data_IF_427002387596
#
_entry.id   IF_427002387596
#
_cell.length_a   1.000
_cell.length_b   1.000
_cell.length_c   1.000
_cell.angle_alpha   90.00
_cell.angle_beta   90.00
_cell.angle_gamma   90.00
#
_symmetry.space_group_name_H-M   'P 1'
#
loop_
_entity.id
_entity.type
_entity.pdbx_description
1 polymer ?
#
# COMPACT_ATOMS: atom_id res chain seq x y z
N UNK A 1 -22.91 -21.55 18.21
CA UNK A 1 -22.36 -19.79 17.92
C UNK A 1 -21.40 -20.13 18.58
N UNK A 2 -19.94 -19.75 18.25
CA UNK A 2 -18.64 -19.55 18.81
C UNK A 2 -18.51 -18.26 19.74
N UNK A 3 -18.28 -17.84 20.71
CA UNK A 3 -18.12 -16.45 21.39
C UNK A 3 -16.86 -16.49 21.67
N UNK A 4 -16.39 -15.09 20.88
CA UNK A 4 -14.60 -14.13 21.03
C UNK A 4 -14.81 -14.26 22.43
N UNK A 5 -13.62 -14.56 22.84
CA UNK A 5 -13.48 -14.04 24.43
C UNK A 5 -12.33 -13.00 24.40
N UNK A 6 -12.58 -12.47 25.50
CA UNK A 6 -11.75 -11.21 25.79
C UNK A 6 -9.90 -11.22 25.66
N UNK A 7 -9.32 -10.27 26.46
CA UNK A 7 -8.00 -10.36 26.47
C UNK A 7 -7.93 -11.50 27.88
N UNK A 8 -8.11 -10.89 28.73
CA UNK A 8 -8.31 -11.64 30.17
C UNK A 8 -8.61 -12.99 30.22
N UNK A 9 -9.91 -13.50 29.67
CA UNK A 9 -10.61 -14.47 29.48
C UNK A 9 -9.65 -15.32 28.37
N UNK A 10 -9.28 -14.88 27.57
CA UNK A 10 -7.68 -15.95 26.98
C UNK A 10 -6.64 -16.20 27.80
N UNK A 11 -6.25 -15.28 27.82
CA UNK A 11 -5.22 -15.47 29.18
C UNK A 11 -5.37 -16.34 30.31
N UNK A 12 -6.36 -16.55 30.97
CA UNK A 12 -6.90 -17.04 31.93
C UNK A 12 -7.36 -18.96 31.30
N UNK A 13 -7.59 -18.84 30.28
CA UNK A 13 -7.79 -20.02 29.50
C UNK A 13 -6.89 -21.09 29.24
N UNK A 14 -5.49 -20.10 28.46
CA UNK A 14 -4.48 -20.20 28.46
C UNK A 14 -3.85 -20.78 30.07
N UNK A 15 -4.11 -20.45 30.68
CA UNK A 15 -3.24 -20.61 32.15
C UNK A 15 -4.27 -21.96 32.85
N UNK A 16 -5.21 -22.07 32.47
CA UNK A 16 -6.10 -23.06 33.58
C UNK A 16 -6.14 -24.39 32.73
N UNK A 17 -6.48 -23.95 31.42
CA UNK A 17 -6.61 -25.46 30.33
C UNK A 17 -5.86 -25.35 29.39
N UNK A 18 -4.65 -25.42 28.89
CA UNK A 18 -4.17 -25.56 27.94
C UNK A 18 -4.59 -26.10 26.04
N UNK A 19 -5.30 -27.52 26.78
CA UNK A 19 -6.05 -28.22 25.34
C UNK A 19 -7.20 -27.22 25.09
N UNK A 20 -7.78 -26.67 26.36
CA UNK A 20 -8.84 -26.10 25.58
C UNK A 20 -8.79 -24.79 25.26
N UNK A 21 -7.48 -23.90 25.26
CA UNK A 21 -7.21 -22.50 24.60
C UNK A 21 -6.36 -23.09 23.41
N UNK A 22 -5.96 -24.23 23.22
CA UNK A 22 -5.67 -24.60 21.58
C UNK A 22 -7.06 -25.45 20.82
N UNK A 23 -7.89 -25.86 21.48
CA UNK A 23 -9.45 -25.86 20.86
C UNK A 23 -9.81 -24.71 20.50
N UNK A 24 -10.07 -23.33 21.62
CA UNK A 24 -10.56 -22.09 21.54
C UNK A 24 -9.93 -21.27 20.05
N UNK A 25 -8.52 -21.79 20.31
CA UNK A 25 -7.66 -20.84 18.91
C UNK A 25 -7.97 -21.46 17.50
N UNK A 26 -8.11 -22.97 17.59
CA UNK A 26 -8.50 -23.61 16.53
C UNK A 26 -10.13 -22.98 16.41
N UNK A 27 -11.12 -23.08 16.87
CA UNK A 27 -11.92 -22.70 16.98
C UNK A 27 -12.46 -21.11 16.39
N UNK A 28 -11.64 -20.36 16.43
CA UNK A 28 -11.55 -18.94 16.90
C UNK A 28 -11.02 -18.52 15.32
N UNK A 29 -10.02 -19.48 14.65
CA UNK A 29 -9.80 -20.00 13.19
C UNK A 29 -10.39 -20.26 12.22
N UNK A 30 -11.49 -21.36 12.66
CA UNK A 30 -12.57 -21.91 11.80
C UNK A 30 -13.45 -20.55 12.09
N UNK A 31 -13.95 -20.27 12.91
CA UNK A 31 -14.94 -19.10 13.21
C UNK A 31 -14.76 -17.88 12.29
N UNK A 32 -13.43 -17.37 12.09
CA UNK A 32 -13.23 -16.74 11.22
C UNK A 32 -12.86 -16.94 9.60
N UNK A 33 -13.00 -18.11 9.47
CA UNK A 33 -12.92 -18.68 8.08
C UNK A 33 -14.30 -19.16 7.42
N UNK A 34 -15.16 -19.37 8.59
CA UNK A 34 -17.12 -19.34 8.56
C UNK A 34 -17.46 -18.22 8.01
N UNK A 35 -16.47 -16.80 9.43
CA UNK A 35 -16.94 -15.84 8.91
C UNK A 35 -16.66 -15.59 7.11
N UNK A 36 -15.62 -15.70 6.99
CA UNK A 36 -15.12 -14.94 5.87
C UNK A 36 -15.71 -15.61 4.51
N UNK A 37 -16.44 -17.12 4.93
CA UNK A 37 -17.34 -18.16 3.97
C UNK A 37 -18.55 -17.88 3.69
N UNK A 38 -19.08 -17.06 4.73
CA UNK A 38 -20.60 -16.44 5.00
C UNK A 38 -20.76 -15.51 4.40
N UNK A 39 -19.49 -14.41 4.64
CA UNK A 39 -19.21 -13.19 3.53
C UNK A 39 -19.11 -13.63 2.00
N UNK A 40 -18.47 -14.85 1.51
CA UNK A 40 -18.06 -15.05 -0.23
C UNK A 40 -19.66 -15.66 -0.26
N UNK A 41 -20.46 -16.15 0.73
CA UNK A 41 -21.31 -16.84 0.12
C UNK A 41 -22.96 -15.87 0.23
N UNK A 42 -22.86 -14.79 0.88
CA UNK A 42 -23.91 -14.10 0.73
C UNK A 42 -24.70 -13.11 -0.55
N UNK A 43 -26.08 -13.36 -0.64
CA UNK A 43 -26.10 -12.62 -1.52
C UNK A 43 -26.18 -11.49 -1.54
N UNK A 44 -26.14 -10.69 -0.46
CA UNK A 44 -26.47 -9.23 -0.29
C UNK A 44 -25.01 -8.09 -0.80
N UNK A 45 -23.99 -9.18 -1.04
CA UNK A 45 -22.50 -8.95 -1.24
C UNK A 45 -22.19 -8.25 -2.33
N UNK A 46 -21.60 -6.98 -2.55
CA UNK A 46 -21.12 -6.16 -3.62
C UNK A 46 -19.85 -7.05 -3.99
N UNK A 47 -20.12 -7.88 -4.63
CA UNK A 47 -18.94 -8.80 -5.38
C UNK A 47 -19.05 -8.60 -6.93
N UNK A 48 -19.64 -7.90 -7.93
CA UNK A 48 -19.97 -7.83 -8.75
C UNK A 48 -20.11 -6.48 -9.10
N UNK A 49 -19.72 -5.85 -10.41
CA UNK A 49 -20.12 -4.61 -11.26
C UNK A 49 -21.06 -4.04 -11.35
N UNK A 50 -22.01 -5.51 -11.26
CA UNK A 50 -23.72 -4.95 -11.72
C UNK A 50 -24.12 -4.71 -10.49
N UNK A 51 -23.55 -5.40 -9.52
CA UNK A 51 -24.82 -5.15 -8.07
C UNK A 51 -24.09 -3.96 -7.53
N UNK A 52 -22.56 -3.24 -7.57
CA UNK A 52 -22.05 -2.37 -7.15
C UNK A 52 -22.95 -1.34 -7.96
N UNK A 53 -22.97 -1.42 -9.28
CA UNK A 53 -23.71 0.03 -10.06
C UNK A 53 -25.59 -0.12 -9.57
N UNK A 54 -25.54 -1.01 -9.09
CA UNK A 54 -27.54 -1.28 -8.70
C UNK A 54 -27.43 -0.36 -7.72
N UNK A 55 -26.74 -0.53 -7.14
CA UNK A 55 -26.89 -0.22 -4.91
C UNK A 55 -26.51 1.12 -5.41
N UNK A 56 -25.41 1.90 -6.16
CA UNK A 56 -25.14 3.29 -6.76
C UNK A 56 -26.04 4.03 -7.11
N UNK A 57 -26.99 3.32 -7.97
CA UNK A 57 -28.40 3.80 -8.45
C UNK A 57 -29.52 4.67 -8.05
N UNK A 58 -29.54 3.15 -6.70
CA UNK A 58 -30.76 3.02 -5.64
C UNK A 58 -30.26 4.37 -4.27
N UNK A 59 -29.00 4.13 -3.76
CA UNK A 59 -28.79 5.17 -3.00
C UNK A 59 -28.31 6.31 -3.50
N UNK A 60 -27.75 6.29 -4.47
CA UNK A 60 -27.33 7.94 -5.27
C UNK A 60 -25.40 8.28 -4.37
N UNK A 61 -25.09 7.51 -4.07
CA UNK A 61 -23.47 7.58 -3.45
C UNK A 61 -23.09 6.30 -2.76
N UNK A 62 -22.02 6.17 -2.55
CA UNK A 62 -21.24 5.41 -2.61
C UNK A 62 -20.26 5.20 -0.94
N UNK A 63 -20.33 4.17 -0.25
CA UNK A 63 -19.18 4.43 0.55
C UNK A 63 -18.57 3.25 1.26
N UNK A 64 -17.45 3.71 0.95
CA UNK A 64 -15.91 2.43 0.91
C UNK A 64 -15.36 2.31 2.00
N UNK A 65 -14.60 1.84 2.82
CA UNK A 65 -13.72 1.52 3.74
C UNK A 65 -12.88 0.71 3.79
N UNK A 66 -11.60 0.91 4.50
CA UNK A 66 -10.05 0.24 4.92
C UNK A 66 -9.56 0.49 5.88
N UNK A 67 -8.44 -0.20 6.39
CA UNK A 67 -8.12 0.15 7.52
C UNK A 67 -6.15 -0.55 7.51
N UNK A 68 -6.32 -0.65 6.23
CA UNK A 68 -4.76 -0.93 6.00
C UNK A 68 -3.54 -0.10 6.28
N UNK A 69 -2.10 -0.50 5.73
CA UNK A 69 -1.55 0.49 6.23
C UNK A 69 -1.15 1.46 5.08
N UNK A 70 -0.34 2.48 5.01
CA UNK A 70 -0.52 3.63 4.05
C UNK A 70 -0.38 3.10 2.87
N UNK A 71 0.22 2.11 2.41
CA UNK A 71 0.85 1.64 1.29
C UNK A 71 -0.41 0.68 0.50
N UNK A 72 -0.98 0.15 1.40
CA UNK A 72 -2.14 -0.69 1.34
C UNK A 72 -3.66 0.17 1.07
N UNK A 73 -3.84 1.49 1.18
CA UNK A 73 -4.93 2.57 1.00
C UNK A 73 -4.26 3.04 -0.41
N UNK A 74 -2.80 3.27 -0.53
CA UNK A 74 -2.79 3.70 -2.26
C UNK A 74 -2.65 2.42 -3.05
N UNK A 75 -2.36 1.70 -2.78
CA UNK A 75 -3.16 -0.11 -3.73
C UNK A 75 -4.17 -0.09 -4.04
N UNK A 76 -5.30 0.25 -2.99
CA UNK A 76 -6.91 0.13 -2.97
C UNK A 76 -7.16 0.86 -4.31
N UNK A 77 -6.90 2.50 -4.03
CA UNK A 77 -7.20 3.19 -5.06
C UNK A 77 -7.39 3.06 -6.83
N UNK A 78 -7.13 2.24 -7.14
CA UNK A 78 -7.12 1.79 -8.80
C UNK A 78 -8.97 1.29 -8.74
N UNK A 79 -8.49 0.41 -7.76
CA UNK A 79 -9.90 -0.52 -7.93
C UNK A 79 -11.31 0.68 -7.33
N UNK A 80 -11.14 1.52 -6.34
CA UNK A 80 -12.07 2.65 -5.90
C UNK A 80 -12.04 3.68 -7.28
N UNK A 81 -11.02 3.97 -8.01
CA UNK A 81 -10.97 4.74 -8.96
C UNK A 81 -12.05 4.29 -10.12
N UNK A 82 -11.84 2.80 -10.31
CA UNK A 82 -12.80 2.06 -11.31
C UNK A 82 -14.36 1.85 -10.79
N UNK A 83 -14.32 1.93 -9.72
CA UNK A 83 -15.64 1.75 -9.18
C UNK A 83 -16.45 3.12 -9.40
N UNK A 84 -15.41 4.27 -8.99
CA UNK A 84 -16.24 5.83 -9.12
C UNK A 84 -16.58 6.06 -10.77
N UNK A 85 -15.74 5.15 -11.47
CA UNK A 85 -16.32 5.63 -13.61
C UNK A 85 -17.19 4.92 -13.19
N UNK A 86 -17.33 3.96 -13.28
CA UNK A 86 -18.48 3.19 -13.59
C UNK A 86 -20.07 3.10 -13.02
N UNK A 87 -19.95 3.63 -11.58
CA UNK A 87 -21.06 3.99 -11.30
C UNK A 87 -21.44 5.56 -11.56
N UNK A 88 -20.50 6.06 -11.33
CA UNK A 88 -20.75 7.87 -11.65
C UNK A 88 -21.51 8.55 -10.15
N UNK A 89 -21.28 7.85 -9.29
CA UNK A 89 -22.45 8.93 -7.95
C UNK A 89 -20.92 9.18 -7.43
N UNK A 90 -21.14 10.19 -6.25
CA UNK A 90 -20.30 10.46 -5.33
C UNK A 90 -19.57 9.39 -4.45
N UNK A 91 -18.13 8.89 -4.28
CA UNK A 91 -17.43 7.82 -3.47
C UNK A 91 -16.63 8.45 -2.41
N UNK A 92 -17.39 7.96 -1.31
CA UNK A 92 -16.85 8.82 -0.23
C UNK A 92 -15.43 7.49 0.45
N UNK A 93 -14.79 7.67 0.94
CA UNK A 93 -13.60 6.61 1.10
C UNK A 93 -12.61 7.18 2.88
N UNK A 94 -13.72 6.20 3.38
CA UNK A 94 -13.33 5.93 4.90
C UNK A 94 -11.98 5.29 5.39
N UNK A 95 -11.31 6.16 6.82
CA UNK A 95 -10.34 4.99 7.24
C UNK A 95 -10.68 4.29 8.09
N UNK A 96 -10.48 3.02 8.92
CA UNK A 96 -10.59 2.72 10.08
C UNK A 96 -9.59 2.50 10.63
N UNK A 97 -9.46 3.23 11.41
CA UNK A 97 -8.46 3.25 12.86
C UNK A 97 -7.64 2.28 13.13
N UNK A 98 -6.53 2.36 13.67
CA UNK A 98 -6.26 1.59 15.56
C UNK A 98 -6.40 -0.10 15.01
N UNK A 99 -6.42 -0.20 13.81
CA UNK A 99 -6.33 -1.89 13.68
C UNK A 99 -4.71 -2.27 14.32
N UNK A 100 -4.91 -3.80 14.79
CA UNK A 100 -3.85 -4.04 15.23
C UNK A 100 -2.66 -4.76 14.04
N UNK A 101 -1.93 -4.71 14.30
CA UNK A 101 -0.69 -5.35 13.23
C UNK A 101 -1.02 -6.25 12.93
N UNK A 102 -1.14 -7.31 12.12
CA UNK A 102 -1.38 -8.33 11.53
C UNK A 102 0.32 -9.18 12.26
N UNK A 103 0.46 -10.06 12.79
CA UNK A 103 1.72 -10.84 13.55
C UNK A 103 2.72 -10.81 12.25
N UNK A 104 3.85 -10.28 12.41
CA UNK A 104 4.34 -10.04 11.26
C UNK A 104 5.24 -11.75 11.23
N UNK A 105 4.91 -11.64 9.83
CA UNK A 105 5.33 -13.41 8.62
C UNK A 105 6.95 -13.69 8.99
N UNK A 106 7.28 -12.35 9.18
CA UNK A 106 9.26 -12.32 8.37
C UNK A 106 9.71 -11.24 9.09
N UNK A 107 9.69 -10.55 10.44
CA UNK A 107 9.73 -9.87 11.43
C UNK A 107 10.03 -9.82 12.95
N UNK A 108 10.99 -10.32 13.48
CA UNK A 108 10.99 -10.37 14.77
C UNK A 108 10.70 -8.81 15.50
N UNK A 109 11.52 -7.64 14.75
CA UNK A 109 11.43 -6.70 15.11
C UNK A 109 9.99 -5.65 15.33
N UNK A 110 9.79 -5.00 16.20
CA UNK A 110 8.77 -3.76 16.45
C UNK A 110 8.71 -2.84 15.22
N UNK A 111 7.36 -2.50 14.45
CA UNK A 111 7.41 -1.88 13.70
C UNK A 111 7.88 -0.34 13.92
N UNK A 112 8.34 0.05 13.32
CA UNK A 112 8.78 1.56 13.62
C UNK A 112 7.68 2.68 13.15
N UNK A 113 6.15 1.93 12.83
CA UNK A 113 5.29 3.06 12.73
C UNK A 113 4.29 2.84 13.66
N UNK A 114 4.45 1.83 14.92
CA UNK A 114 4.08 1.34 16.77
C UNK A 114 2.88 0.32 16.11
N UNK A 115 2.34 -0.02 16.91
CA UNK A 115 0.91 -1.33 16.77
C UNK A 115 0.21 -1.28 16.36
N UNK A 116 -0.23 -0.23 15.51
CA UNK A 116 -1.80 -0.02 14.68
C UNK A 116 -1.08 0.43 13.17
N UNK A 117 -1.73 -0.47 12.03
CA UNK A 117 -1.85 -0.27 10.94
C UNK A 117 -1.97 1.76 10.67
N UNK A 118 -2.82 2.15 10.87
CA UNK A 118 -2.75 3.99 10.75
C UNK A 118 -3.38 4.09 12.20
N UNK A 119 -2.50 5.12 12.62
CA UNK A 119 -2.65 5.96 13.42
C UNK A 119 -3.63 7.20 13.23
N UNK A 120 -3.85 8.17 14.29
CA UNK A 120 -4.21 9.47 13.56
C UNK A 120 -3.11 10.26 13.14
N UNK A 121 -1.89 10.32 13.22
CA UNK A 121 -0.94 11.29 12.54
C UNK A 121 -0.80 10.52 10.69
N UNK A 122 -0.88 9.00 10.38
CA UNK A 122 -0.88 8.79 9.57
C UNK A 122 -2.36 9.10 8.31
N UNK A 123 -3.26 8.82 9.48
CA UNK A 123 -4.32 9.19 8.90
C UNK A 123 -4.76 10.78 8.41
N UNK A 124 -4.33 11.67 8.85
CA UNK A 124 -3.85 13.12 8.37
C UNK A 124 -3.15 13.22 7.77
N UNK A 125 -1.96 12.43 7.23
CA UNK A 125 -1.45 12.73 6.11
C UNK A 125 -1.89 12.00 4.61
N UNK A 126 -2.53 10.91 4.84
CA UNK A 126 -3.33 10.41 3.83
C UNK A 126 -4.15 11.20 3.20
N UNK A 127 -5.10 11.72 4.82
CA UNK A 127 -6.23 12.25 3.93
C UNK A 127 -5.78 13.41 3.28
N UNK A 128 -4.96 14.29 3.75
CA UNK A 128 -4.64 15.15 2.83
C UNK A 128 -4.49 14.99 1.28
N UNK A 129 -3.68 13.93 0.96
CA UNK A 129 -2.87 13.43 0.19
C UNK A 129 -4.68 13.19 -0.90
N UNK A 130 -5.56 12.04 -0.43
CA UNK A 130 -6.23 11.86 -0.56
C UNK A 130 -7.24 12.42 -0.94
N UNK A 131 -8.04 13.87 -0.64
CA UNK A 131 -8.51 14.63 -0.68
C UNK A 131 -8.31 15.48 -2.46
N UNK A 132 -7.56 15.60 -2.98
CA UNK A 132 -6.75 15.90 -4.13
C UNK A 132 -7.24 14.90 -5.34
N UNK A 133 -8.02 14.11 -4.81
CA UNK A 133 -8.48 12.81 -6.42
C UNK A 133 -9.53 13.50 -6.10
N UNK A 134 -10.09 14.05 -7.91
CA UNK A 134 -11.18 14.15 -8.56
C UNK A 134 -12.67 12.37 -8.75
N UNK A 135 -11.68 11.54 -8.21
CA UNK A 135 -12.50 10.41 -8.58
C UNK A 135 -13.23 10.02 -6.98
N UNK A 136 -12.97 11.10 -6.15
CA UNK A 136 -13.20 10.41 -4.91
C UNK A 136 -13.90 11.89 -3.94
N UNK A 137 -15.25 11.63 -3.42
CA UNK A 137 -16.06 12.75 -3.35
C UNK A 137 -15.32 13.55 -2.12
N UNK A 138 -14.99 12.58 -0.83
CA UNK A 138 -14.41 12.66 0.26
C UNK A 138 -13.63 11.86 1.15
N UNK A 139 -12.90 11.89 1.82
CA UNK A 139 -11.69 11.20 2.65
C UNK A 139 -12.05 11.53 4.15
N UNK A 140 -12.41 10.42 5.08
CA UNK A 140 -12.67 10.55 6.38
C UNK A 140 -12.34 9.45 7.04
N UNK A 141 -11.63 9.93 8.95
CA UNK A 141 -12.11 9.02 9.56
C UNK A 141 -13.06 7.88 9.84
N UNK A 142 -13.17 6.84 9.80
CA UNK A 142 -14.55 5.95 9.87
C UNK A 142 -15.02 6.51 11.68
N UNK A 143 -16.56 6.80 11.55
CA UNK A 143 -16.78 7.53 13.07
C UNK A 143 -18.37 6.56 13.18
N UNK A 144 -18.53 5.28 12.36
CA UNK A 144 -19.99 4.75 12.48
C UNK A 144 -20.87 4.80 11.30
N UNK A 145 -20.28 5.37 9.79
CA UNK A 145 -21.29 6.08 9.07
C UNK A 145 -21.49 4.25 8.25
N UNK A 146 -23.09 4.41 7.49
CA UNK A 146 -23.32 3.05 6.90
C UNK A 146 -22.06 2.86 5.83
N UNK A 147 -21.32 1.77 5.98
CA UNK A 147 -20.71 1.07 4.81
C UNK A 147 -21.38 0.66 3.77
N UNK A 148 -21.14 0.90 2.24
CA UNK A 148 -21.74 0.07 1.10
C UNK A 148 -20.38 -1.15 0.88
N UNK A 149 -19.06 -0.59 0.78
CA UNK A 149 -18.05 -1.77 0.29
C UNK A 149 -16.99 -1.81 1.49
N UNK A 150 -16.50 -2.72 1.83
CA UNK A 150 -15.89 -3.46 3.10
C UNK A 150 -14.31 -3.40 1.79
N UNK A 151 -13.33 -2.99 2.22
CA UNK A 151 -12.25 -3.43 1.30
C UNK A 151 -11.22 -4.24 2.28
N UNK A 152 -11.47 -4.38 3.28
CA UNK A 152 -10.77 -5.18 4.76
C UNK A 152 -11.38 -6.84 4.10
N UNK A 153 -11.78 -6.49 3.72
CA UNK A 153 -12.45 -8.61 3.18
C UNK A 153 -10.98 -8.98 2.48
N UNK A 154 -10.33 -8.23 1.69
CA UNK A 154 -9.07 -8.51 0.80
C UNK A 154 -8.17 -9.89 2.25
N UNK A 155 -7.98 -9.52 3.39
CA UNK A 155 -7.43 -10.24 4.27
C UNK A 155 -8.17 -11.33 4.98
N UNK A 156 -9.00 -11.82 3.97
CA UNK A 156 -9.93 -12.93 4.86
C UNK A 156 -9.53 -14.17 4.15
N UNK A 157 -8.44 -14.36 3.95
CA UNK A 157 -7.39 -15.63 3.81
C UNK A 157 -7.37 -16.68 2.32
N UNK A 158 -8.87 -16.20 1.72
CA UNK A 158 -8.83 -16.45 0.41
C UNK A 158 -8.37 -15.82 -0.89
N UNK A 159 -7.76 -14.84 -0.84
CA UNK A 159 -6.64 -13.61 -1.60
C UNK A 159 -5.24 -14.29 -1.07
N UNK A 160 -4.81 -14.84 -2.21
CA UNK A 160 -2.90 -14.99 -2.15
C UNK A 160 -2.12 -13.87 -1.82
N UNK A 161 -2.08 -13.12 -0.02
CA UNK A 161 -1.74 -11.68 -0.30
C UNK A 161 -0.13 -11.88 -0.88
N UNK A 162 0.97 -13.11 -1.15
CA UNK A 162 2.35 -12.97 -0.97
C UNK A 162 2.23 -13.68 -2.30
N UNK A 163 1.90 -13.83 -3.00
CA UNK A 163 2.17 -14.64 -4.77
C UNK A 163 1.07 -13.82 -5.99
N UNK A 164 0.49 -12.69 -5.26
CA UNK A 164 -0.64 -12.09 -6.29
C UNK A 164 -0.30 -10.48 -6.14
N UNK A 165 -0.46 -10.02 -7.12
CA UNK A 165 0.13 -7.93 -7.33
C UNK A 165 -1.19 -7.06 -6.14
N UNK A 166 -0.48 -6.65 -5.36
CA UNK A 166 -0.99 -6.10 -4.13
C UNK A 166 -2.51 -5.13 -4.92
N UNK A 167 -1.90 -4.19 -5.92
CA UNK A 167 -3.25 -3.49 -6.68
C UNK A 167 -4.32 -4.28 -7.06
N UNK A 168 -4.29 -5.48 -7.29
CA UNK A 168 -5.66 -6.28 -7.69
C UNK A 168 -6.37 -6.62 -6.32
N UNK A 169 -6.19 -6.97 -5.31
CA UNK A 169 -6.53 -7.58 -3.89
C UNK A 169 -8.11 -7.23 -3.63
N UNK A 170 -8.05 -5.74 -3.69
CA UNK A 170 -9.28 -5.18 -4.00
C UNK A 170 -10.52 -5.52 -4.85
N UNK A 171 -9.98 -6.20 -6.32
CA UNK A 171 -10.84 -6.19 -7.19
C UNK A 171 -11.26 -7.39 -6.83
N UNK A 172 -10.37 -8.06 -6.51
CA UNK A 172 -10.54 -9.90 -6.51
C UNK A 172 -11.91 -9.60 -4.94
N UNK A 173 -12.04 -8.78 -4.07
CA UNK A 173 -13.09 -8.48 -3.59
C UNK A 173 -14.66 -7.55 -3.87
N UNK A 174 -14.08 -7.04 -5.21
CA UNK A 174 -15.26 -6.36 -5.63
C UNK A 174 -15.77 -6.80 -6.79
N UNK A 175 -15.08 -7.61 -7.84
CA UNK A 175 -15.28 -8.07 -8.90
C UNK A 175 -14.43 -7.08 -10.03
N UNK A 176 -14.40 -6.09 -9.45
CA UNK A 176 -14.27 -4.56 -10.20
C UNK A 176 -12.75 -4.98 -11.06
N UNK A 177 -12.14 -5.08 -12.17
CA UNK A 177 -10.84 -5.63 -12.64
C UNK A 177 -10.52 -3.77 -12.81
N UNK A 178 -9.74 -3.27 -11.97
CA UNK A 178 -8.50 -1.67 -12.22
C UNK A 178 -7.57 -2.03 -13.57
N UNK A 179 -7.67 -1.02 -13.56
CA UNK A 179 -6.53 -0.99 -14.94
C UNK A 179 -4.99 -0.15 -14.45
N UNK A 180 -4.51 -1.44 -14.12
CA UNK A 180 -3.32 -1.03 -13.33
C UNK A 180 -2.48 -0.68 -14.02
N UNK A 181 -2.02 -0.23 -15.48
CA UNK A 181 -1.21 0.63 -16.71
C UNK A 181 -1.59 1.68 -16.47
N UNK A 182 -2.41 2.38 -16.11
CA UNK A 182 -2.69 3.98 -15.47
C UNK A 182 -2.69 4.62 -14.67
N UNK A 183 -2.08 5.63 -14.35
CA UNK A 183 -2.27 6.49 -13.06
C UNK A 183 -3.20 6.20 -12.47
N UNK A 184 -2.81 5.95 -11.28
CA UNK A 184 -4.53 6.19 -10.26
C UNK A 184 -4.45 6.80 -8.92
N UNK A 185 -2.94 7.96 -9.24
CA UNK A 185 -2.83 8.88 -8.19
C UNK A 185 -2.56 9.98 -8.88
N UNK A 186 -2.77 11.39 -8.46
CA UNK A 186 -2.88 12.58 -9.20
C UNK A 186 -2.15 13.75 -8.83
N UNK A 187 -1.18 14.75 -8.35
CA UNK A 187 -0.97 15.36 -8.11
C UNK A 187 -0.25 16.46 -9.10
N UNK A 188 0.29 18.17 -8.42
CA UNK A 188 0.94 18.78 -9.20
C UNK A 188 2.69 18.20 -9.28
N UNK A 189 3.41 17.87 -10.31
CA UNK A 189 5.04 17.63 -9.56
C UNK A 189 5.78 18.82 -9.34
N UNK A 190 6.19 18.09 -8.33
CA UNK A 190 7.53 19.40 -7.90
C UNK A 190 8.35 19.37 -9.26
N UNK A 191 8.67 20.77 -9.86
CA UNK A 191 9.45 20.25 -11.02
C UNK A 191 10.98 20.89 -10.64
N UNK A 192 11.34 21.20 -9.06
CA UNK A 192 12.54 21.18 -8.66
C UNK A 192 13.39 19.72 -8.49
N UNK A 193 12.99 18.56 -9.06
CA UNK A 193 13.02 17.46 -8.65
C UNK A 193 13.88 16.83 -9.99
N UNK A 194 12.90 17.45 -11.09
CA UNK A 194 13.33 16.81 -12.78
C UNK A 194 14.84 16.45 -12.58
N UNK A 195 15.56 16.60 -12.24
CA UNK A 195 17.54 16.40 -12.28
C UNK A 195 17.36 15.07 -11.41
N UNK A 196 16.79 14.47 -10.30
CA UNK A 196 17.26 14.32 -9.23
C UNK A 196 16.85 12.64 -9.26
N UNK A 197 17.60 11.29 -9.27
CA UNK A 197 16.91 10.28 -8.51
C UNK A 197 16.71 10.59 -7.33
N UNK A 198 15.60 9.95 -7.12
CA UNK A 198 14.64 9.68 -6.04
C UNK A 198 14.93 8.43 -5.36
N UNK A 199 15.43 8.31 -4.30
CA UNK A 199 15.71 7.09 -3.47
C UNK A 199 14.77 7.08 -2.25
N UNK A 200 14.00 5.67 -1.79
CA UNK A 200 13.73 4.97 -0.57
C UNK A 200 13.61 4.05 -0.57
N UNK A 201 14.47 3.31 1.11
CA UNK A 201 14.67 2.03 0.82
C UNK A 201 14.31 1.82 2.59
N UNK A 202 12.60 0.84 2.50
CA UNK A 202 12.62 0.48 3.88
C UNK A 202 13.69 -0.77 4.21
N UNK A 203 13.65 -0.49 5.62
CA UNK A 203 14.14 -2.38 6.09
C UNK A 203 13.15 -3.16 5.99
N UNK A 204 12.15 -3.05 5.67
CA UNK A 204 11.63 -4.64 5.07
C UNK A 204 11.80 -4.95 3.77
N UNK A 205 11.81 -6.35 3.71
CA UNK A 205 11.33 -6.18 1.98
C UNK A 205 12.60 -6.14 1.35
N UNK A 206 13.93 -5.98 2.01
CA UNK A 206 14.69 -5.90 0.88
C UNK A 206 15.98 -7.20 0.73
N UNK A 207 16.33 -6.91 -0.45
CA UNK A 207 17.19 -7.77 -1.25
C UNK A 207 18.90 -8.22 -0.64
N UNK A 208 19.39 -9.01 0.36
CA UNK A 208 20.55 -8.54 0.88
C UNK A 208 21.51 -9.23 -0.12
N UNK A 209 21.13 -9.09 -1.86
CA UNK A 209 22.11 -9.56 -2.65
C UNK A 209 22.30 -8.25 -3.19
N UNK A 210 21.67 -7.13 -2.81
CA UNK A 210 22.21 -5.73 -3.85
C UNK A 210 22.86 -4.82 -2.98
N UNK A 211 23.68 -4.39 -3.43
CA UNK A 211 24.88 -3.33 -3.02
C UNK A 211 24.16 -1.72 -3.71
N UNK A 212 23.71 -0.74 -2.94
CA UNK A 212 23.34 0.63 -3.56
C UNK A 212 24.33 1.42 -3.50
N UNK A 213 25.94 1.18 -3.52
CA UNK A 213 26.73 1.99 -3.11
C UNK A 213 27.84 2.46 -4.72
N UNK A 214 27.08 1.77 -5.78
CA UNK A 214 27.55 2.62 -6.90
C UNK A 214 26.42 3.20 -7.13
N UNK A 215 25.49 3.98 -6.54
CA UNK A 215 25.18 5.53 -6.68
C UNK A 215 25.44 6.04 -6.10
N UNK A 216 26.98 6.48 -5.35
CA UNK A 216 27.82 7.34 -5.33
C UNK A 216 28.28 8.20 -6.73
N UNK A 217 28.27 7.37 -7.65
CA UNK A 217 28.85 7.70 -8.62
C UNK A 217 27.61 8.77 -9.90
N UNK A 218 26.63 8.64 -9.27
CA UNK A 218 25.87 9.33 -9.66
C UNK A 218 25.36 10.82 -8.96
N UNK A 219 25.49 11.84 -9.78
CA UNK A 219 24.88 13.50 -8.92
C UNK A 219 23.50 13.21 -8.91
N UNK A 220 22.93 14.46 -7.70
CA UNK A 220 21.56 14.86 -7.52
C UNK A 220 20.87 13.49 -7.13
N UNK A 221 21.19 12.79 -6.13
CA UNK A 221 20.45 11.36 -5.33
C UNK A 221 19.85 12.18 -4.44
N UNK A 222 18.57 11.97 -4.13
CA UNK A 222 17.91 12.94 -2.79
C UNK A 222 17.33 11.42 -2.00
N UNK A 223 17.44 11.69 -1.13
CA UNK A 223 16.60 10.13 -0.13
C UNK A 223 15.53 10.89 0.99
N UNK A 224 14.00 9.83 0.11
CA UNK A 224 13.00 10.22 1.10
C UNK A 224 12.53 9.22 2.31
N UNK A 225 12.62 9.12 3.04
CA UNK A 225 12.11 8.49 4.07
C UNK A 225 12.19 8.97 5.62
N UNK A 226 12.78 7.67 6.82
CA UNK A 226 12.37 8.45 7.92
C UNK A 226 14.31 8.84 8.29
N UNK A 227 14.63 9.00 9.27
CA UNK A 227 15.58 9.62 9.38
C UNK A 227 16.24 8.21 9.62
N UNK A 228 15.99 7.14 10.19
CA UNK A 228 16.92 5.76 10.51
C UNK A 228 17.02 5.04 9.48
N UNK A 229 16.20 5.17 8.39
CA UNK A 229 16.62 4.39 7.15
C UNK A 229 17.23 5.14 6.46
N UNK A 230 17.58 6.78 6.21
CA UNK A 230 18.50 7.63 5.67
C UNK A 230 20.01 7.10 6.14
N UNK A 231 19.58 7.48 7.38
CA UNK A 231 21.56 6.88 7.61
C UNK A 231 21.78 5.91 7.49
N UNK A 232 20.92 4.75 7.35
CA UNK A 232 21.02 3.35 7.19
C UNK A 232 21.94 3.47 5.12
N UNK A 233 20.72 4.15 4.52
CA UNK A 233 21.18 4.22 3.47
C UNK A 233 22.78 5.43 3.19
N UNK A 234 22.88 6.33 3.65
CA UNK A 234 23.82 7.35 4.07
C UNK A 234 25.63 6.23 4.08
N UNK A 235 25.68 5.33 4.90
CA UNK A 235 26.33 4.48 4.92
C UNK A 235 27.23 3.79 3.83
N UNK A 236 26.33 3.80 2.80
CA UNK A 236 26.64 3.28 1.27
C UNK A 236 27.08 4.12 0.36
N UNK A 237 26.18 5.58 0.46
CA UNK A 237 25.95 6.65 -0.25
C UNK A 237 26.40 8.09 0.32
N UNK A 238 27.72 7.87 0.75
CA UNK A 238 27.93 9.13 1.56
C UNK A 238 27.33 10.41 1.11
N UNK A 239 27.32 10.99 -0.48
CA UNK A 239 26.74 12.21 -0.44
C UNK A 239 25.58 12.22 -0.43
N UNK A 240 24.64 10.96 -0.21
CA UNK A 240 23.11 11.44 -0.15
C UNK A 240 22.71 12.63 0.83
N UNK A 241 21.57 13.17 0.16
CA UNK A 241 20.95 13.96 1.34
C UNK A 241 19.83 13.93 1.29
N UNK A 242 19.13 13.57 2.41
CA UNK A 242 17.46 13.39 3.26
C UNK A 242 17.16 14.84 2.56
N UNK A 243 15.68 14.65 2.23
CA UNK A 243 14.78 15.68 1.96
C UNK A 243 13.40 15.20 2.83
N UNK A 244 13.61 15.78 4.35
CA UNK A 244 12.53 15.63 4.45
C UNK A 244 11.15 16.43 4.27
N UNK A 245 10.15 15.39 4.22
CA UNK A 245 8.92 15.93 3.96
C UNK A 245 8.08 15.92 5.35
N UNK A 246 7.30 17.01 5.08
CA UNK A 246 6.08 17.58 6.20
C UNK A 246 5.17 16.71 5.63
N UNK A 247 4.75 16.41 4.67
CA UNK A 247 3.38 15.75 4.14
C UNK A 247 3.51 14.59 3.65
N UNK A 248 2.31 13.57 3.10
CA UNK A 248 2.92 12.34 2.13
C UNK A 248 2.43 13.22 0.90
N UNK A 249 1.05 14.78 0.96
CA UNK A 249 1.43 14.71 -0.69
C UNK A 249 2.72 15.93 -0.80
N UNK A 250 3.17 16.39 -0.41
CA UNK A 250 4.42 16.71 -1.01
C UNK A 250 5.48 15.72 -0.83
N UNK A 251 5.67 14.42 -0.69
CA UNK A 251 6.23 13.29 -0.58
C UNK A 251 5.39 13.00 -2.21
N UNK A 252 4.43 12.80 -2.42
CA UNK A 252 4.10 12.62 -3.47
C UNK A 252 4.55 13.51 -5.09
N UNK A 253 4.07 14.58 -4.34
CA UNK A 253 4.69 16.04 -5.63
C UNK A 253 6.15 15.72 -6.19
N UNK A 254 7.04 15.33 -5.02
CA UNK A 254 8.36 15.26 -5.19
C UNK A 254 8.82 13.91 -6.29
N UNK A 255 8.10 12.68 -6.01
CA UNK A 255 8.63 11.47 -6.69
C UNK A 255 7.84 11.59 -8.32
N UNK A 256 6.71 12.34 -8.18
CA UNK A 256 5.58 12.58 -9.63
C UNK A 256 6.73 13.24 -10.34
N UNK A 257 7.31 14.36 -9.90
CA UNK A 257 8.18 15.53 -10.12
C UNK A 257 10.28 15.01 -10.67
N UNK A 258 10.52 13.96 -10.11
CA UNK A 258 11.55 13.26 -9.75
C UNK A 258 11.83 13.29 -11.72
N UNK A 259 13.28 12.87 -11.79
CA UNK A 259 13.92 12.30 -13.04
C UNK A 259 13.54 10.35 -13.07
N UNK A 260 13.72 9.90 -11.95
CA UNK A 260 12.96 8.42 -11.33
C UNK A 260 13.20 8.45 -10.46
N UNK A 261 12.48 7.47 -9.59
CA UNK A 261 12.60 6.91 -8.21
C UNK A 261 13.15 5.49 -8.41
N UNK A 262 13.73 5.19 -7.28
CA UNK A 262 14.63 3.68 -6.81
C UNK A 262 13.93 3.49 -5.60
N UNK A 263 13.28 2.70 -5.51
CA UNK A 263 12.71 1.50 -4.03
C UNK A 263 12.66 0.78 -3.85
N UNK A 264 11.88 0.16 -2.66
CA UNK A 264 12.01 -1.31 -2.33
C UNK A 264 10.09 -1.01 -1.83
N UNK A 265 9.48 -2.56 -1.33
CA UNK A 265 7.96 -2.83 -1.11
C UNK A 265 8.18 -1.78 -0.02
N UNK A 266 7.60 -0.69 -0.28
CA UNK A 266 6.86 0.02 1.08
C UNK A 266 6.56 1.13 0.51
N UNK A 267 5.94 2.39 1.16
CA UNK A 267 5.05 2.85 0.99
C UNK A 267 5.42 4.13 0.35
N UNK A 268 6.53 4.53 0.21
CA UNK A 268 7.33 5.69 -1.19
C UNK A 268 7.16 4.68 -2.99
N UNK A 269 7.54 3.70 -2.64
CA UNK A 269 7.03 2.86 -3.65
C UNK A 269 5.35 2.81 -4.14
N UNK A 270 4.86 2.29 -3.32
CA UNK A 270 3.29 2.65 -3.44
C UNK A 270 3.11 3.93 -3.92
N UNK A 271 3.40 5.20 -3.77
CA UNK A 271 3.05 6.61 -4.58
C UNK A 271 3.55 6.00 -5.84
N UNK A 272 5.17 6.03 -6.19
CA UNK A 272 5.73 6.30 -7.11
C UNK A 272 4.88 5.40 -8.27
N UNK A 273 4.19 3.86 -7.61
CA UNK A 273 3.46 3.29 -8.59
C UNK A 273 2.17 3.70 -8.98
N UNK A 274 1.72 4.55 -7.97
CA UNK A 274 0.34 5.14 -8.64
C UNK A 274 0.34 6.48 -9.44
N UNK A 275 1.31 7.11 -9.40
CA UNK A 275 1.67 7.96 -10.27
C UNK A 275 2.26 7.59 -11.25
N UNK A 276 2.86 6.89 -11.69
CA UNK A 276 3.31 6.25 -13.08
C UNK A 276 4.46 7.04 -13.14
N UNK A 277 5.57 7.20 -12.65
CA UNK A 277 6.76 8.22 -12.95
C UNK A 277 8.00 6.86 -13.39
N UNK A 278 8.46 7.01 -13.63
CA UNK A 278 9.90 6.00 -14.10
C UNK A 278 10.20 5.71 -12.71
N UNK A 279 10.23 4.26 -12.72
CA UNK A 279 10.32 4.02 -11.41
C UNK A 279 11.02 2.51 -11.40
N UNK A 280 12.00 2.32 -10.10
CA UNK A 280 12.54 1.07 -10.21
C UNK A 280 11.74 0.26 -8.88
N UNK A 281 11.68 -1.15 -8.99
CA UNK A 281 11.62 -1.45 -7.67
C UNK A 281 12.51 -2.93 -7.25
N UNK A 282 13.14 -2.65 -6.22
CA UNK A 282 13.58 -3.62 -5.34
C UNK A 282 13.16 -4.23 -5.29
N UNK A 283 12.56 -5.97 -5.88
CA UNK A 283 11.71 -6.88 -5.82
C UNK A 283 12.35 -7.77 -4.48
N UNK A 284 11.89 -8.33 -3.58
CA UNK A 284 11.82 -9.16 -2.00
C UNK A 284 11.20 -10.70 -2.68
N UNK A 285 11.89 -11.39 -3.25
CA UNK A 285 11.95 -12.43 -4.07
C UNK A 285 10.64 -13.45 -2.87
N UNK A 286 10.87 -13.27 -1.67
CA UNK A 286 10.24 -14.45 -0.71
C UNK A 286 8.66 -13.56 -0.70
N UNK A 287 8.30 -12.87 -1.20
CA UNK A 287 7.05 -12.35 -1.11
C UNK A 287 6.76 -11.08 -2.41
N UNK A 288 6.72 -11.72 -3.67
CA UNK A 288 6.51 -10.64 -4.78
C UNK A 288 5.19 -10.79 -4.67
N UNK A 289 4.63 -9.78 -4.18
CA UNK A 289 3.24 -9.14 -4.24
C UNK A 289 2.99 -7.81 -4.60
N UNK A 290 4.37 -7.08 -4.89
CA UNK A 290 4.11 -5.51 -5.58
C UNK A 290 4.60 -6.36 -6.97
N UNK A 291 4.14 -5.92 -8.07
CA UNK A 291 4.36 -6.07 -9.58
C UNK A 291 4.29 -4.54 -10.50
N UNK A 292 5.22 -3.90 -10.70
CA UNK A 292 5.03 -2.56 -11.44
C UNK A 292 4.24 -2.86 -12.59
N UNK A 293 3.35 -1.67 -12.86
CA UNK A 293 2.56 -2.24 -14.43
C UNK A 293 2.85 -0.62 -14.81
N UNK A 294 2.40 -0.85 -16.09
CA UNK A 294 2.63 0.65 -17.06
C UNK A 294 4.11 1.06 -17.46
N UNK A 295 3.95 1.71 -18.69
CA UNK A 295 5.38 2.83 -18.98
C UNK A 295 6.44 2.68 -17.82
N UNK A 296 7.58 3.05 -18.56
CA UNK A 296 8.72 2.80 -17.35
C UNK A 296 8.69 2.65 -15.76
N UNK A 297 7.74 1.53 -15.88
CA UNK A 297 7.91 0.49 -15.26
C UNK A 297 9.00 -0.80 -14.80
N UNK A 298 9.84 -0.65 -13.70
CA UNK A 298 10.55 -2.05 -14.01
C UNK A 298 10.76 -2.49 -12.48
N UNK A 299 11.56 -3.57 -12.40
CA UNK A 299 11.75 -4.64 -11.40
C UNK A 299 12.90 -5.04 -11.55
N UNK A 300 13.88 -5.77 -10.23
CA UNK A 300 15.07 -5.95 -10.23
C UNK A 300 15.32 -7.19 -9.21
N UNK A 301 15.98 -8.58 -9.55
CA UNK A 301 16.56 -8.90 -8.42
C UNK A 301 18.27 -9.34 -7.80
N UNK A 302 18.87 -8.84 -9.29
CA UNK A 302 19.91 -8.84 -9.47
C UNK A 302 20.88 -7.12 -9.64
N UNK A 303 22.38 -7.07 -9.07
CA UNK A 303 22.46 -6.57 -9.12
C UNK A 303 23.10 -5.64 -10.56
N UNK A 304 23.89 -5.97 -11.61
CA UNK A 304 23.69 -6.02 -12.55
C UNK A 304 22.22 -5.45 -13.15
N UNK A 305 21.35 -5.74 -13.53
CA UNK A 305 20.18 -5.22 -13.95
C UNK A 305 20.16 -3.86 -13.18
N UNK A 306 19.65 -3.42 -12.01
CA UNK A 306 19.56 -2.41 -11.11
C UNK A 306 20.93 -1.54 -11.80
N UNK A 307 21.59 -1.46 -11.86
CA UNK A 307 22.90 -0.41 -12.58
C UNK A 307 22.92 -0.47 -14.27
N UNK A 308 22.70 -1.34 -14.94
CA UNK A 308 22.16 -1.36 -15.91
C UNK A 308 20.70 -0.34 -16.29
N UNK A 309 19.56 -0.22 -15.37
CA UNK A 309 18.65 -0.11 -15.41
C UNK A 309 18.76 1.80 -14.98
N UNK A 310 19.05 2.00 -13.74
CA UNK A 310 20.41 3.25 -13.52
C UNK A 310 20.56 3.94 -14.20
N UNK A 311 21.63 3.50 -14.98
CA UNK A 311 22.28 4.10 -16.15
C UNK A 311 21.57 4.34 -17.36
N UNK A 312 20.82 3.60 -17.70
CA UNK A 312 19.86 3.61 -19.04
C UNK A 312 18.89 5.32 -18.62
N UNK A 313 18.04 4.93 -17.05
CA UNK A 313 16.97 5.74 -16.87
C UNK A 313 17.43 7.42 -16.74
N UNK A 314 19.13 7.59 -16.34
CA UNK A 314 19.79 9.00 -15.97
C UNK A 314 20.20 9.11 -17.39
N UNK A 315 20.86 8.37 -18.59
CA UNK A 315 21.17 8.65 -19.98
C UNK A 315 19.68 9.30 -20.45
N UNK A 316 18.62 8.68 -20.52
CA UNK A 316 17.57 9.27 -20.92
C UNK A 316 16.80 10.31 -20.20
N UNK A 317 16.94 10.82 -19.17
CA UNK A 317 16.55 12.07 -18.60
C UNK A 317 18.14 13.03 -19.20
N UNK A 318 18.57 13.34 -19.89
CA UNK A 318 19.68 13.71 -20.52
C UNK A 318 19.39 14.55 -21.66
N UNK A 319 19.09 16.15 -21.73
CA UNK A 319 19.02 16.56 -23.41
C UNK A 319 20.47 15.98 -24.34
N UNK A 320 19.65 15.28 -25.68
CA UNK A 320 19.99 15.16 -26.62
C UNK A 320 21.11 15.83 -26.97
N UNK A 321 22.15 15.73 -27.09
CA UNK A 321 23.51 17.02 -27.06
C UNK A 321 23.51 16.67 -28.90
#
# INVERSE_FOLDING_TARGET
MFKKKNLIGKLWLKYRDYHKYKQYKWELKNYTEQEALNFFMGDERLDTQEKIVEVAKKEGLLNIIHSGNAGDVIYALPTIKKIAEVTGVPVFLYLRLNQPLPDPIFSNKPHSMGAVMIGNGTATKLITLLKTQSYLSDVRVYENQKIHIDLDFFRSKTIPLTNSNIARWCGYVTGVTPELWRPWLFVEPDTTFNDKIVLARSERYRNSTIDYSFLKNYDNVVFLGIPAEYEDMKKHIPGLKLHDTSSFLEMAQIIAGCRFFIGNQSFPYSLAEALKCPRILEGYYHVPHVIPEGENAHDFYFQNHLESLVKRLNQAGQPKN
#
